data_IF_103622426381
#
_entry.id   IF_103622426381
#
_cell.length_a   1.000
_cell.length_b   1.000
_cell.length_c   1.000
_cell.angle_alpha   90.00
_cell.angle_beta   90.00
_cell.angle_gamma   90.00
#
_symmetry.space_group_name_H-M   'P 1'
#
loop_
_entity.id
_entity.type
_entity.pdbx_description
1 polymer ?
#
# COMPACT_ATOMS: atom_id res chain seq x y z
N UNK A 1 2.87 -13.12 7.39
CA UNK A 1 2.31 -13.65 6.35
C UNK A 1 1.12 -13.36 5.92
N UNK A 2 0.98 -13.03 4.76
CA UNK A 2 -0.01 -12.00 3.89
C UNK A 2 -1.13 -12.80 3.44
N UNK A 3 -0.72 -14.38 2.51
CA UNK A 3 -2.20 -14.83 1.93
C UNK A 3 -2.13 -16.55 2.49
N UNK A 4 -2.53 -17.07 2.47
CA UNK A 4 -2.84 -18.62 3.03
C UNK A 4 -2.46 -19.41 1.32
N UNK A 5 -2.41 -20.59 1.48
CA UNK A 5 -2.60 -21.65 0.51
C UNK A 5 -3.69 -21.92 0.04
N UNK A 6 -5.11 -21.61 1.01
CA UNK A 6 -6.49 -21.75 0.77
C UNK A 6 -6.83 -20.60 -0.11
N UNK A 7 -6.16 -19.18 -0.15
CA UNK A 7 -6.85 -18.01 -1.21
C UNK A 7 -6.31 -18.09 -2.31
N UNK A 8 -5.01 -18.85 -2.38
CA UNK A 8 -4.56 -19.09 -3.57
C UNK A 8 -5.26 -20.25 -4.50
N UNK A 9 -5.83 -21.11 -3.76
CA UNK A 9 -7.01 -22.55 -4.54
C UNK A 9 -7.85 -21.74 -4.57
N UNK A 10 -8.48 -20.51 -3.72
CA UNK A 10 -9.94 -19.80 -4.28
C UNK A 10 -10.09 -19.00 -5.08
N UNK A 11 -8.75 -18.89 -5.59
CA UNK A 11 -8.62 -18.06 -6.85
C UNK A 11 -8.38 -18.61 -8.48
N UNK A 12 -6.99 -19.31 -8.26
CA UNK A 12 -7.00 -20.11 -9.01
C UNK A 12 -7.22 -21.76 -9.62
N UNK A 13 -8.12 -21.95 -8.63
CA UNK A 13 -8.40 -23.44 -8.84
C UNK A 13 -7.57 -24.26 -7.88
N UNK A 14 -7.72 -25.49 -6.93
CA UNK A 14 -7.16 -26.34 -6.80
C UNK A 14 -6.11 -27.33 -7.22
N UNK A 15 -6.76 -27.58 -9.35
CA UNK A 15 -6.37 -27.99 -10.34
C UNK A 15 -5.15 -28.06 -10.42
N UNK A 16 -4.67 -26.18 -10.75
CA UNK A 16 -4.10 -25.01 -11.13
C UNK A 16 -2.87 -25.49 -9.95
N UNK A 17 -3.28 -25.30 -8.51
CA UNK A 17 -1.72 -25.55 -7.70
C UNK A 17 -1.04 -26.63 -7.22
N UNK A 18 -2.26 -27.66 -7.84
CA UNK A 18 -2.24 -28.87 -7.47
C UNK A 18 -1.40 -29.40 -8.56
N UNK A 19 -1.69 -29.03 -9.69
CA UNK A 19 -0.68 -29.02 -11.09
C UNK A 19 0.83 -28.67 -10.44
N UNK A 20 0.69 -27.39 -10.23
CA UNK A 20 1.83 -26.26 -10.27
C UNK A 20 2.99 -27.37 -8.77
N UNK A 21 1.91 -27.36 -7.90
CA UNK A 21 2.91 -28.34 -6.32
C UNK A 21 3.90 -29.89 -7.19
N UNK A 22 2.99 -30.13 -8.13
CA UNK A 22 3.91 -32.08 -8.70
C UNK A 22 5.15 -31.45 -9.49
N UNK A 23 5.34 -29.81 -10.27
CA UNK A 23 6.95 -29.82 -10.76
C UNK A 23 7.23 -29.07 -9.83
N UNK A 24 7.07 -28.98 -8.46
CA UNK A 24 8.13 -28.66 -7.87
C UNK A 24 8.96 -29.43 -6.96
N UNK A 25 10.56 -29.70 -6.50
CA UNK A 25 11.65 -29.98 -6.41
C UNK A 25 11.50 -30.09 -4.73
N UNK A 26 12.12 -31.29 -4.35
CA UNK A 26 12.00 -31.37 -3.14
C UNK A 26 12.76 -30.11 -2.03
N UNK A 27 12.04 -29.58 -1.68
CA UNK A 27 12.79 -28.66 -0.81
C UNK A 27 12.00 -26.93 -1.23
N UNK A 28 10.94 -27.23 -2.47
CA UNK A 28 10.24 -26.29 -2.53
C UNK A 28 8.61 -26.40 -2.39
N UNK A 29 7.98 -25.42 -1.78
CA UNK A 29 6.74 -25.67 -1.12
C UNK A 29 6.19 -24.45 -1.37
N UNK A 30 4.64 -24.36 -1.64
CA UNK A 30 3.66 -23.22 -2.24
C UNK A 30 3.57 -21.67 -0.76
N UNK A 31 4.39 -22.67 0.87
CA UNK A 31 4.13 -22.06 0.97
C UNK A 31 5.66 -20.56 1.13
N UNK A 32 6.57 -21.92 0.46
CA UNK A 32 8.27 -21.08 0.69
C UNK A 32 7.58 -19.54 -0.45
N UNK A 33 6.82 -19.95 -1.76
CA UNK A 33 7.14 -19.47 -2.63
C UNK A 33 6.16 -17.90 -1.86
N UNK A 34 4.66 -18.10 -1.05
CA UNK A 34 4.12 -17.08 -0.78
C UNK A 34 4.85 -16.36 0.50
N UNK A 35 6.28 -17.47 1.19
CA UNK A 35 6.97 -16.18 2.27
C UNK A 35 7.56 -14.81 1.52
N UNK A 36 8.22 -15.80 -0.05
CA UNK A 36 9.17 -14.68 -0.82
C UNK A 36 8.32 -13.68 -1.52
N UNK A 37 7.30 -14.31 -2.04
CA UNK A 37 6.15 -13.16 -2.20
C UNK A 37 6.07 -12.19 -1.71
N UNK A 38 5.68 -12.47 -0.19
CA UNK A 38 5.39 -11.37 1.41
C UNK A 38 6.68 -10.62 1.47
N UNK A 39 7.90 -11.03 1.21
CA UNK A 39 9.23 -10.31 1.01
C UNK A 39 9.69 -9.81 0.18
N UNK A 40 8.93 -9.71 -0.73
CA UNK A 40 9.55 -9.04 -1.89
C UNK A 40 8.37 -7.54 -1.43
N UNK A 41 6.96 -7.79 -1.37
CA UNK A 41 6.33 -7.18 -1.04
C UNK A 41 6.46 -5.47 0.25
N UNK A 42 7.21 -6.74 1.20
CA UNK A 42 7.68 -5.87 2.39
C UNK A 42 8.68 -5.05 1.62
N UNK A 43 10.07 -5.06 1.18
CA UNK A 43 10.49 -4.16 0.51
C UNK A 43 10.18 -2.80 0.00
N UNK A 44 8.98 -3.16 -0.90
CA UNK A 44 8.82 -1.45 -1.27
C UNK A 44 7.94 -1.14 -0.53
N UNK A 45 6.79 -1.87 0.96
CA UNK A 45 6.18 -1.36 1.73
C UNK A 45 6.79 0.05 3.24
N UNK A 46 8.05 -1.05 3.11
CA UNK A 46 8.51 -0.68 4.18
C UNK A 46 9.33 0.93 4.30
N UNK A 47 9.09 1.27 3.19
CA UNK A 47 9.45 3.13 2.89
C UNK A 47 8.25 3.63 3.78
N UNK A 48 6.88 3.06 3.53
CA UNK A 48 5.57 4.24 3.79
C UNK A 48 5.03 3.78 5.12
N UNK A 49 5.09 2.23 5.45
CA UNK A 49 4.50 1.55 6.56
C UNK A 49 5.31 0.92 7.38
N UNK A 50 5.18 0.43 8.76
CA UNK A 50 5.89 -0.43 9.55
C UNK A 50 5.66 -1.92 8.93
N UNK A 51 6.51 -2.75 8.91
CA UNK A 51 6.58 -4.21 8.57
C UNK A 51 6.73 -4.89 9.67
N UNK A 52 6.32 -5.87 9.95
CA UNK A 52 5.03 -6.90 9.55
C UNK A 52 3.75 -5.93 9.76
N UNK A 53 2.98 -6.12 8.47
CA UNK A 53 1.28 -5.22 8.75
C UNK A 53 0.61 -6.36 9.57
N UNK A 54 0.00 -6.26 10.64
CA UNK A 54 -0.86 -6.60 10.93
C UNK A 54 -2.41 -7.12 10.43
N UNK A 55 -2.84 -6.65 9.90
CA UNK A 55 -3.64 -6.42 9.05
C UNK A 55 -3.83 -6.68 7.45
N UNK A 56 -3.15 -6.89 6.79
CA UNK A 56 -3.40 -6.67 5.02
C UNK A 56 -4.82 -6.37 4.50
N UNK A 57 -5.17 -5.45 3.84
CA UNK A 57 -6.18 -5.29 3.16
C UNK A 57 -6.36 -6.68 2.13
N UNK A 58 -7.31 -6.71 1.34
CA UNK A 58 -8.04 -7.47 0.56
C UNK A 58 -6.80 -7.53 -1.04
N UNK A 59 -6.14 -6.18 -1.35
CA UNK A 59 -5.86 -5.81 -2.59
C UNK A 59 -4.28 -6.51 -2.57
N UNK A 60 -3.90 -6.41 -0.76
CA UNK A 60 -2.25 -6.99 -0.91
C UNK A 60 -2.45 -8.23 -1.24
N UNK A 61 -3.36 -9.08 -0.63
CA UNK A 61 -3.51 -10.39 -0.78
C UNK A 61 -4.08 -10.96 -2.28
N UNK A 62 -4.44 -10.05 -3.07
CA UNK A 62 -4.47 -10.37 -4.57
C UNK A 62 -2.84 -10.42 -5.56
N UNK A 63 -1.98 -9.18 -4.72
CA UNK A 63 -0.79 -9.06 -5.83
C UNK A 63 -0.02 -9.72 -4.99
N UNK A 64 -0.14 -10.21 -3.37
CA UNK A 64 1.05 -11.47 -3.21
C UNK A 64 0.59 -12.66 -3.48
N UNK A 65 -0.85 -13.27 -4.46
CA UNK A 65 -1.13 -14.23 -4.76
C UNK A 65 -0.83 -14.28 -6.31
N UNK A 66 -0.76 -13.35 -6.99
CA UNK A 66 0.00 -13.39 -8.40
C UNK A 66 0.97 -13.58 -8.38
N UNK A 67 2.14 -12.69 -7.65
CA UNK A 67 3.82 -12.79 -7.30
C UNK A 67 4.24 -13.85 -7.25
N UNK A 68 3.12 -14.73 -5.92
CA UNK A 68 3.28 -16.46 -5.89
C UNK A 68 2.95 -17.48 -7.02
N UNK A 69 2.41 -17.23 -7.33
CA UNK A 69 1.81 -17.43 -8.87
C UNK A 69 2.85 -17.57 -9.96
N UNK A 70 3.73 -16.64 -9.97
CA UNK A 70 4.25 -16.45 -11.36
C UNK A 70 5.44 -17.05 -10.93
N UNK A 71 5.99 -16.91 -9.11
CA UNK A 71 7.30 -17.57 -8.52
C UNK A 71 7.16 -19.10 -8.48
N UNK A 72 5.89 -19.55 -8.98
CA UNK A 72 5.76 -21.13 -9.04
C UNK A 72 5.97 -21.70 -10.36
N UNK A 73 5.78 -21.10 -11.36
CA UNK A 73 5.63 -21.14 -12.83
C UNK A 73 7.20 -20.86 -13.43
N UNK A 74 8.24 -20.90 -12.53
CA UNK A 74 9.64 -20.43 -12.73
C UNK A 74 10.49 -19.96 -14.33
N UNK A 75 9.86 -21.42 -15.45
CA UNK A 75 10.62 -21.50 -16.39
C UNK A 75 9.62 -21.29 -17.68
N UNK A 76 8.36 -21.92 -17.30
CA UNK A 76 7.45 -22.06 -18.37
C UNK A 76 6.22 -20.63 -18.22
N UNK A 77 5.84 -19.71 -17.48
CA UNK A 77 5.41 -18.58 -17.06
C UNK A 77 4.74 -18.39 -18.27
N UNK A 78 2.96 -18.65 -18.22
CA UNK A 78 2.37 -17.92 -19.08
C UNK A 78 2.51 -16.08 -19.76
N UNK A 79 2.23 -15.78 -20.61
CA UNK A 79 2.29 -14.38 -21.01
C UNK A 79 1.15 -13.23 -19.74
N UNK A 80 0.04 -14.21 -19.72
CA UNK A 80 -1.17 -13.59 -18.61
C UNK A 80 -0.19 -13.73 -17.42
N UNK A 81 0.18 -14.56 -16.59
CA UNK A 81 0.50 -14.21 -15.65
C UNK A 81 2.11 -13.70 -15.49
N UNK A 82 2.45 -13.51 -16.39
CA UNK A 82 3.85 -12.56 -16.80
C UNK A 82 3.38 -11.03 -16.08
N UNK A 83 2.27 -10.81 -17.09
CA UNK A 83 1.87 -9.77 -17.18
C UNK A 83 0.78 -9.43 -15.70
N UNK A 84 0.50 -9.86 -15.02
CA UNK A 84 -0.06 -9.94 -13.96
C UNK A 84 0.49 -9.78 -12.68
N UNK A 85 1.75 -10.47 -12.91
CA UNK A 85 3.29 -10.39 -12.07
C UNK A 85 3.44 -8.65 -12.16
N UNK A 86 4.01 -8.32 -13.39
CA UNK A 86 4.40 -7.20 -13.67
C UNK A 86 3.93 -6.01 -13.59
N UNK A 87 2.39 -6.07 -13.64
CA UNK A 87 1.16 -5.43 -12.82
C UNK A 87 1.25 -5.05 -11.35
N UNK A 88 1.58 -6.63 -10.73
CA UNK A 88 1.54 -6.05 -9.11
C UNK A 88 2.72 -5.17 -8.67
N UNK A 89 3.81 -5.69 -9.63
CA UNK A 89 5.21 -4.80 -8.98
C UNK A 89 5.37 -3.22 -9.22
N UNK A 90 4.24 -3.29 -10.68
CA UNK A 90 4.37 -1.82 -10.88
C UNK A 90 3.14 -1.13 -10.15
N UNK A 91 1.99 -1.89 -9.34
CA UNK A 91 1.49 -1.09 -8.23
C UNK A 91 2.52 -0.66 -6.97
N UNK A 92 2.83 -1.66 -6.52
CA UNK A 92 3.78 -1.55 -5.21
C UNK A 92 4.89 -0.54 -5.83
N UNK A 93 5.34 -0.61 -6.84
CA UNK A 93 6.66 0.69 -6.99
C UNK A 93 5.73 1.90 -7.06
N UNK A 94 4.41 2.19 -7.80
CA UNK A 94 3.62 3.41 -7.28
C UNK A 94 3.08 3.99 -5.56
N UNK A 95 3.18 2.19 -4.64
CA UNK A 95 2.79 2.53 -3.78
C UNK A 95 4.28 3.04 -2.75
N UNK A 96 5.31 2.45 -3.34
CA UNK A 96 6.84 3.06 -2.59
C UNK A 96 7.19 4.33 -3.26
N UNK A 97 6.59 4.80 -4.31
CA UNK A 97 6.55 6.53 -4.85
C UNK A 97 5.61 6.89 -4.32
N UNK A 98 4.57 7.07 -3.49
CA UNK A 98 3.15 7.86 -2.97
C UNK A 98 2.50 8.14 -3.68
N UNK A 99 2.31 7.38 -4.94
CA UNK A 99 1.44 7.90 -6.06
C UNK A 99 0.17 6.68 -5.78
N UNK A 100 -0.04 5.99 -5.03
CA UNK A 100 -0.51 5.31 -4.62
C UNK A 100 -0.73 4.51 -3.50
N UNK A 101 -1.97 4.78 -2.84
CA UNK A 101 -1.68 4.79 -1.29
C UNK A 101 -3.14 3.49 -0.32
N UNK A 102 -2.13 2.49 0.29
CA UNK A 102 -2.61 1.35 0.73
C UNK A 102 -3.92 1.75 1.71
N UNK A 103 -4.73 1.38 1.54
CA UNK A 103 -5.85 1.43 2.52
C UNK A 103 -6.26 0.45 3.52
N UNK A 104 -4.59 0.80 4.43
CA UNK A 104 -4.93 -0.49 5.87
C UNK A 104 -6.17 -0.03 6.62
N UNK A 105 -7.21 -0.42 6.98
CA UNK A 105 -7.99 -0.46 7.91
C UNK A 105 -7.43 -0.69 9.61
N UNK A 106 -6.84 0.17 10.12
CA UNK A 106 -5.95 -0.34 11.43
C UNK A 106 -7.59 -0.17 12.17
N UNK A 107 -8.25 -1.12 12.77
CA UNK A 107 -8.65 -0.84 14.26
C UNK A 107 -8.53 -0.03 15.21
N UNK A 108 -7.16 0.21 15.26
CA UNK A 108 -7.01 1.26 16.66
C UNK A 108 -7.18 2.63 16.00
N UNK A 109 -8.99 3.50 16.23
CA UNK A 109 -8.78 5.01 15.77
C UNK A 109 -9.41 5.28 14.64
N UNK A 110 -10.69 5.36 14.67
CA UNK A 110 -11.83 5.58 13.87
C UNK A 110 -11.01 7.04 12.96
N UNK A 111 -9.94 7.27 12.84
CA UNK A 111 -10.01 8.22 11.98
C UNK A 111 -9.02 8.40 10.73
N UNK A 112 -9.77 8.49 9.78
CA UNK A 112 -9.00 8.44 8.14
C UNK A 112 -8.93 9.66 8.43
N UNK A 113 -7.05 9.31 8.74
CA UNK A 113 -5.77 10.98 8.31
C UNK A 113 -5.62 10.65 6.76
N UNK A 114 -6.53 10.97 5.72
CA UNK A 114 -5.51 11.28 4.24
C UNK A 114 -4.24 11.93 4.72
N UNK A 115 -3.48 11.47 4.02
CA UNK A 115 -2.33 11.72 3.81
C UNK A 115 -2.00 13.14 3.57
N UNK A 116 -1.13 13.85 4.63
CA UNK A 116 -1.48 15.08 5.11
C UNK A 116 0.21 15.56 3.61
N UNK A 117 -0.70 15.03 2.58
CA UNK A 117 0.08 16.56 1.76
C UNK A 117 -0.65 17.65 1.71
N UNK A 118 -0.12 18.60 3.28
CA UNK A 118 -0.81 19.73 3.73
C UNK A 118 -0.08 20.51 1.83
N UNK A 119 -0.60 20.96 0.70
CA UNK A 119 -0.33 22.30 0.14
C UNK A 119 -0.91 23.39 1.47
N UNK A 120 0.48 24.04 1.74
CA UNK A 120 0.88 25.27 2.49
C UNK A 120 0.13 26.01 1.66
N UNK A 121 -0.96 26.08 2.17
CA UNK A 121 -2.41 27.30 2.42
C UNK A 121 -1.78 27.99 3.01
N UNK A 122 -1.28 28.87 2.37
CA UNK A 122 -0.89 30.18 3.00
C UNK A 122 -2.32 30.73 3.64
N UNK A 123 -2.27 31.25 4.58
CA UNK A 123 -3.51 31.76 5.21
C UNK A 123 -3.74 33.26 4.43
N UNK A 124 -5.03 33.29 3.90
CA UNK A 124 -5.47 34.66 2.82
C UNK A 124 -5.83 35.40 4.12
N UNK A 125 -4.74 36.60 4.34
CA UNK A 125 -5.30 36.89 5.15
C UNK A 125 -5.27 36.43 6.47
N UNK A 126 -4.51 37.42 7.71
CA UNK A 126 -4.66 38.61 7.91
C UNK A 126 -3.37 39.37 9.34
N UNK A 127 -2.45 39.45 8.37
CA UNK A 127 -1.77 40.71 9.07
C UNK A 127 -0.43 41.32 8.24
N UNK A 128 -1.41 42.24 7.33
CA UNK A 128 -0.69 43.48 6.81
C UNK A 128 -0.03 43.78 7.76
N UNK A 129 1.20 43.73 8.04
CA UNK A 129 2.10 44.61 9.43
C UNK A 129 3.21 45.53 8.40
N UNK A 130 1.92 46.52 7.55
CA UNK A 130 2.62 47.12 6.65
C UNK A 130 1.68 48.76 6.24
N UNK A 131 0.88 49.59 7.15
CA UNK A 131 0.55 50.46 7.03
C UNK A 131 0.02 50.90 8.63
N UNK A 132 -0.61 52.16 8.39
CA UNK A 132 -0.52 53.18 9.71
C UNK A 132 -1.75 52.58 10.66
N UNK A 133 -2.29 51.41 10.32
CA UNK A 133 -3.37 51.18 11.18
C UNK A 133 -3.26 49.92 11.24
N UNK A 134 -2.63 49.46 12.73
CA UNK A 134 -2.78 47.81 12.82
C UNK A 134 -3.95 47.89 14.11
N UNK A 135 -3.91 46.34 14.05
CA UNK A 135 -5.18 45.91 14.88
C UNK A 135 -5.11 46.77 16.63
N UNK A 136 -3.81 46.81 16.98
CA UNK A 136 -3.59 47.56 18.10
C UNK A 136 -4.17 48.95 18.32
N UNK A 137 -3.62 50.31 17.37
CA UNK A 137 -4.65 51.14 17.22
C UNK A 137 -6.23 51.48 17.37
N UNK A 138 -6.53 49.99 16.75
CA UNK A 138 -7.96 50.04 16.50
C UNK A 138 -8.94 49.64 18.12
N UNK A 139 -8.05 49.13 18.84
CA UNK A 139 -8.44 48.58 20.31
C UNK A 139 -8.16 49.97 20.80
N UNK A 140 -7.49 50.99 20.86
CA UNK A 140 -6.98 52.02 21.84
C UNK A 140 -8.40 52.92 21.32
N UNK A 141 -9.29 52.97 20.34
CA UNK A 141 -10.33 53.80 20.30
C UNK A 141 -11.44 53.62 20.80
N UNK A 142 -11.91 55.12 22.54
CA UNK A 142 -12.47 54.60 23.35
C UNK A 142 -14.32 54.39 21.55
N UNK A 143 -14.63 53.39 22.52
CA UNK A 143 -16.05 52.78 21.85
C UNK A 143 -17.03 53.73 22.09
N UNK A 144 -17.39 54.64 21.20
CA UNK A 144 -19.19 55.33 21.32
C UNK A 144 -19.87 54.87 21.12
N UNK A 145 -20.64 54.96 22.37
CA UNK A 145 -21.87 54.14 23.04
C UNK A 145 -23.24 54.62 22.18
#
# INVERSE_FOLDING_TARGET
MYATRDDLITRYTLAEISQLERYLKDGESVETSIADAGSIVDGYIAKHYDVPLLNPPVNIKIYVCDIARYLLWKSRASEEVRRRYEDAIGFFKGVSNGKNVILVKDQATEEVKPAAKTPTTMPIGTTYRGGVFSDDVLNQMPSIK
#
